data_IF_456842400276
#
_entry.id   IF_456842400276
#
_cell.length_a   1.000
_cell.length_b   1.000
_cell.length_c   1.000
_cell.angle_alpha   90.00
_cell.angle_beta   90.00
_cell.angle_gamma   90.00
#
_symmetry.space_group_name_H-M   'P 1'
#
loop_
_entity.id
_entity.type
_entity.pdbx_description
1 polymer ?
#
# COMPACT_ATOMS: atom_id res chain seq x y z
N UNK A 1 -18.07 56.34 -26.18
CA UNK A 1 -17.46 55.59 -26.98
C UNK A 1 -15.96 55.07 -26.73
N UNK A 2 -15.42 55.78 -26.16
CA UNK A 2 -14.14 55.45 -25.33
C UNK A 2 -13.97 54.39 -24.01
N UNK A 3 -14.98 54.38 -23.46
CA UNK A 3 -15.35 53.51 -22.47
C UNK A 3 -15.59 52.29 -23.00
N UNK A 4 -16.48 52.26 -24.23
CA UNK A 4 -16.95 50.36 -24.74
C UNK A 4 -15.74 50.18 -25.14
N UNK A 5 -14.87 50.97 -26.17
CA UNK A 5 -13.26 50.19 -26.23
C UNK A 5 -12.59 49.97 -25.47
N UNK A 6 -12.74 50.15 -24.07
CA UNK A 6 -12.05 49.77 -22.99
C UNK A 6 -12.67 48.41 -22.24
N UNK A 7 -13.50 48.12 -22.80
CA UNK A 7 -14.37 47.11 -21.89
C UNK A 7 -14.26 46.34 -23.23
N UNK A 8 -14.55 46.12 -24.51
CA UNK A 8 -14.46 45.64 -25.17
C UNK A 8 -12.41 45.03 -25.58
N UNK A 9 -11.62 45.63 -25.64
CA UNK A 9 -10.29 45.26 -24.85
C UNK A 9 -9.68 44.44 -23.94
N UNK A 10 -10.82 44.72 -22.59
CA UNK A 10 -10.72 43.57 -21.62
C UNK A 10 -11.14 42.06 -21.70
N UNK A 11 -12.54 42.12 -22.63
CA UNK A 11 -12.90 41.08 -22.99
C UNK A 11 -12.43 39.90 -23.52
N UNK A 12 -11.70 40.93 -24.58
CA UNK A 12 -10.52 40.39 -26.01
C UNK A 12 -9.38 39.84 -24.96
N UNK A 13 -9.13 40.06 -23.67
CA UNK A 13 -7.68 39.60 -23.16
C UNK A 13 -7.99 38.63 -22.54
N UNK A 14 -9.02 38.61 -21.76
CA UNK A 14 -9.55 37.44 -20.81
C UNK A 14 -9.57 35.98 -21.82
N UNK A 15 -9.92 36.11 -23.08
CA UNK A 15 -10.16 35.28 -24.12
C UNK A 15 -8.83 34.37 -24.62
N UNK A 16 -7.40 35.34 -24.34
CA UNK A 16 -6.19 34.94 -25.08
C UNK A 16 -5.70 34.12 -23.74
N UNK A 17 -5.66 33.79 -22.43
CA UNK A 17 -4.85 32.80 -21.43
C UNK A 17 -5.41 31.38 -22.40
N UNK A 18 -4.52 30.54 -22.78
CA UNK A 18 -4.43 29.50 -23.13
C UNK A 18 -5.01 28.69 -21.88
N UNK A 19 -5.38 28.28 -20.55
CA UNK A 19 -5.39 27.46 -19.55
C UNK A 19 -4.19 26.00 -19.92
N UNK A 20 -2.68 26.11 -19.69
CA UNK A 20 -2.45 24.90 -19.71
C UNK A 20 -2.93 24.15 -18.76
N UNK A 21 -4.22 23.53 -18.79
CA UNK A 21 -4.45 22.38 -18.34
C UNK A 21 -3.46 20.98 -18.32
N UNK A 22 -3.17 20.93 -19.20
CA UNK A 22 -2.59 19.47 -20.04
C UNK A 22 -1.01 19.40 -19.03
N UNK A 23 -0.74 20.66 -18.56
CA UNK A 23 0.38 20.93 -18.05
C UNK A 23 0.22 20.58 -16.39
N UNK A 24 -1.09 20.16 -15.92
CA UNK A 24 -0.90 19.89 -14.48
C UNK A 24 -0.91 18.30 -14.10
N UNK A 25 -1.14 17.52 -15.53
CA UNK A 25 -1.29 16.20 -15.75
C UNK A 25 0.18 15.70 -15.68
N UNK A 26 1.58 16.29 -14.78
CA UNK A 26 2.50 15.35 -14.80
C UNK A 26 2.96 14.26 -13.94
N UNK A 27 3.07 13.37 -14.73
CA UNK A 27 3.30 12.16 -14.16
C UNK A 27 4.46 12.16 -14.47
N UNK A 28 5.58 11.65 -12.99
CA UNK A 28 6.93 11.63 -12.65
C UNK A 28 7.09 10.99 -13.53
N UNK A 29 8.26 11.57 -14.20
CA UNK A 29 8.86 10.75 -14.99
C UNK A 29 10.03 9.75 -14.67
N UNK A 30 10.32 9.85 -13.34
CA UNK A 30 11.20 8.78 -12.60
C UNK A 30 10.81 7.81 -11.61
N UNK A 31 9.27 8.24 -11.69
CA UNK A 31 8.88 7.32 -9.84
C UNK A 31 8.12 6.09 -11.16
N UNK A 32 7.95 4.54 -10.55
CA UNK A 32 7.17 3.76 -10.92
C UNK A 32 5.96 4.04 -11.03
N UNK A 33 5.37 4.07 -11.17
CA UNK A 33 3.61 4.32 -11.60
C UNK A 33 2.77 3.20 -12.13
N UNK A 34 1.85 2.73 -11.80
CA UNK A 34 0.96 1.45 -12.62
C UNK A 34 1.06 1.34 -13.53
N UNK A 35 1.12 2.61 -13.85
CA UNK A 35 1.06 2.54 -16.21
C UNK A 35 2.49 1.76 -16.17
N UNK A 36 3.45 2.41 -15.91
CA UNK A 36 4.73 1.76 -16.60
C UNK A 36 5.07 0.41 -15.75
N UNK A 37 4.52 -0.27 -14.56
CA UNK A 37 4.76 -1.22 -14.22
C UNK A 37 4.33 -2.45 -15.12
N UNK A 38 2.88 -2.59 -14.66
CA UNK A 38 2.65 -3.34 -15.31
C UNK A 38 2.70 -4.11 -17.40
N UNK A 39 3.68 -3.58 -17.69
CA UNK A 39 4.07 -3.88 -19.00
C UNK A 39 4.55 -4.90 -19.79
N UNK A 40 4.58 -5.86 -18.53
CA UNK A 40 5.20 -7.42 -19.04
C UNK A 40 4.64 -8.38 -17.74
N UNK A 41 4.44 -9.77 -18.15
CA UNK A 41 4.24 -10.85 -16.99
C UNK A 41 5.54 -10.94 -16.35
N UNK A 42 6.93 -10.56 -16.32
CA UNK A 42 7.91 -10.17 -15.96
C UNK A 42 7.71 -9.87 -14.45
N UNK A 43 7.25 -8.12 -15.11
CA UNK A 43 6.96 -7.16 -14.02
C UNK A 43 5.57 -7.34 -12.91
N UNK A 44 4.67 -8.59 -13.39
CA UNK A 44 3.60 -8.63 -12.53
C UNK A 44 4.16 -10.02 -11.69
N UNK A 45 4.75 -10.53 -12.35
CA UNK A 45 6.00 -11.49 -11.29
C UNK A 45 6.43 -10.72 -9.76
N UNK A 46 6.96 -9.76 -10.48
CA UNK A 46 8.09 -8.85 -9.48
C UNK A 46 7.07 -8.19 -8.71
N UNK A 47 5.77 -7.73 -8.94
CA UNK A 47 5.27 -7.22 -8.01
C UNK A 47 4.52 -7.83 -7.04
N UNK A 48 4.34 -9.15 -7.49
CA UNK A 48 3.49 -10.21 -6.67
C UNK A 48 4.71 -10.30 -5.69
N UNK A 49 6.30 -10.73 -6.19
CA UNK A 49 6.74 -10.80 -5.43
C UNK A 49 7.32 -9.61 -4.31
N UNK A 50 6.64 -8.57 -4.63
CA UNK A 50 7.42 -7.97 -3.22
C UNK A 50 5.76 -7.44 -2.03
N UNK A 51 4.66 -8.14 -2.42
CA UNK A 51 3.95 -8.67 -1.45
C UNK A 51 4.34 -9.77 -0.74
N UNK A 52 4.68 -10.54 -1.10
CA UNK A 52 5.55 -11.42 -0.36
C UNK A 52 6.40 -10.93 0.18
N UNK A 53 7.22 -10.73 -0.33
CA UNK A 53 8.32 -9.94 0.64
C UNK A 53 8.10 -8.65 1.97
N UNK A 54 7.04 -8.11 1.90
CA UNK A 54 6.53 -7.28 2.66
C UNK A 54 6.25 -7.65 4.02
N UNK A 55 5.78 -9.28 3.98
CA UNK A 55 6.22 -9.61 5.35
C UNK A 55 7.04 -10.34 6.08
N UNK A 56 8.26 -9.96 5.22
CA UNK A 56 9.77 -9.90 6.38
C UNK A 56 10.66 -8.74 5.56
N UNK A 57 10.31 -7.66 4.93
CA UNK A 57 10.53 -6.45 5.21
C UNK A 57 10.73 -5.68 6.22
N UNK A 58 11.73 -5.02 6.89
CA UNK A 58 11.80 -3.83 7.68
C UNK A 58 11.17 -2.25 7.20
N UNK A 59 11.09 -1.48 7.95
CA UNK A 59 10.39 -0.13 7.41
C UNK A 59 11.84 0.67 6.84
N UNK A 60 11.66 1.57 6.43
CA UNK A 60 12.71 2.55 5.76
C UNK A 60 14.15 2.69 6.47
N UNK A 61 13.93 2.88 7.86
CA UNK A 61 14.94 2.81 8.57
C UNK A 61 16.25 1.85 8.90
N UNK A 62 15.91 0.75 8.19
CA UNK A 62 17.12 -0.05 8.07
C UNK A 62 17.12 -0.71 6.87
N UNK A 63 18.52 -0.99 6.80
CA UNK A 63 19.43 -1.39 5.60
C UNK A 63 18.26 -2.99 5.05
N UNK A 64 17.91 -2.93 3.91
CA UNK A 64 16.63 -3.78 3.03
C UNK A 64 15.74 -3.44 3.92
N UNK A 65 15.05 -2.73 4.24
CA UNK A 65 14.07 -2.06 4.09
C UNK A 65 12.87 -2.02 3.34
N UNK A 66 11.44 -1.93 3.61
CA UNK A 66 10.83 -1.47 2.23
C UNK A 66 10.80 0.08 2.92
N UNK A 67 10.47 0.86 1.85
CA UNK A 67 10.94 2.54 1.36
C UNK A 67 9.31 2.88 1.70
N UNK A 68 8.26 2.35 1.69
CA UNK A 68 7.12 2.44 1.45
C UNK A 68 6.24 2.47 2.93
N UNK A 69 6.98 2.09 3.67
CA UNK A 69 6.60 1.85 5.19
C UNK A 69 7.87 2.37 6.00
N UNK A 70 7.10 2.95 7.18
CA UNK A 70 7.92 3.56 8.45
C UNK A 70 7.45 2.55 9.29
N UNK A 71 8.85 2.14 10.13
CA UNK A 71 8.52 2.05 11.51
C UNK A 71 9.15 2.90 12.66
N UNK A 72 8.42 2.70 13.60
CA UNK A 72 9.08 3.36 14.49
C UNK A 72 9.95 2.17 15.00
N UNK A 73 10.09 1.00 15.29
CA UNK A 73 11.12 -0.09 15.84
C UNK A 73 11.84 -0.39 15.15
N UNK A 74 11.62 -0.68 13.48
CA UNK A 74 12.12 -1.04 12.59
C UNK A 74 11.91 -2.72 12.41
N UNK A 75 10.73 -3.07 12.65
CA UNK A 75 10.36 -4.37 12.85
C UNK A 75 9.57 -4.95 11.10
N UNK A 76 9.61 -5.88 10.91
CA UNK A 76 8.97 -6.75 9.80
C UNK A 76 7.40 -6.80 10.47
N UNK A 77 6.66 -7.25 9.43
CA UNK A 77 5.40 -7.60 9.49
C UNK A 77 5.48 -8.90 10.44
N UNK A 78 6.08 -10.05 10.25
CA UNK A 78 6.42 -11.12 11.28
C UNK A 78 6.34 -11.48 12.61
N UNK A 79 7.41 -10.19 13.40
CA UNK A 79 7.71 -9.70 14.07
C UNK A 79 6.55 -9.05 14.92
N UNK A 80 6.16 -8.30 14.39
CA UNK A 80 4.41 -7.30 14.74
C UNK A 80 3.42 -8.34 15.31
N UNK A 81 3.54 -9.13 13.68
CA UNK A 81 2.38 -10.57 14.28
C UNK A 81 2.64 -11.28 15.44
N UNK A 82 3.88 -12.02 15.75
CA UNK A 82 4.34 -12.53 16.59
C UNK A 82 4.20 -12.25 18.27
N UNK A 83 4.54 -10.90 18.27
CA UNK A 83 4.99 -10.18 19.41
C UNK A 83 3.18 -9.98 19.72
N UNK A 84 2.32 -9.42 18.99
CA UNK A 84 1.56 -8.79 19.37
C UNK A 84 0.31 -9.99 19.99
N UNK A 85 0.71 -11.51 19.34
CA UNK A 85 0.02 -12.71 19.75
C UNK A 85 0.54 -13.72 20.15
N UNK A 86 1.96 -13.46 21.12
CA UNK A 86 2.69 -14.16 22.05
C UNK A 86 3.35 -13.81 23.46
N UNK A 87 3.36 -11.93 22.93
CA UNK A 87 4.64 -11.40 24.52
C UNK A 87 2.96 -11.10 25.50
N UNK A 88 1.58 -11.28 25.32
CA UNK A 88 0.76 -10.92 26.31
C UNK A 88 0.12 -12.42 26.84
N UNK A 89 0.78 -13.51 26.21
CA UNK A 89 0.62 -15.11 27.42
C UNK A 89 2.08 -15.28 28.04
N UNK A 90 1.66 -16.67 28.68
CA UNK A 90 1.84 -17.33 29.85
C UNK A 90 3.62 -18.32 29.11
N UNK A 91 3.00 -18.16 27.92
CA UNK A 91 4.06 -19.20 26.52
C UNK A 91 5.67 -18.60 26.36
N UNK A 92 5.51 -17.28 26.31
CA UNK A 92 6.64 -16.50 25.81
C UNK A 92 7.30 -15.28 27.12
N UNK A 93 8.35 -15.76 27.75
CA UNK A 93 8.64 -14.88 28.87
C UNK A 93 10.27 -13.77 27.79
N UNK A 94 10.07 -12.89 27.69
CA UNK A 94 10.27 -11.62 27.25
C UNK A 94 11.12 -11.13 27.84
N UNK A 95 12.94 -10.92 27.49
CA UNK A 95 13.78 -10.05 28.64
C UNK A 95 14.12 -8.60 28.14
N UNK A 96 13.62 -7.83 27.25
CA UNK A 96 14.08 -6.74 26.68
C UNK A 96 12.50 -5.47 26.72
N UNK A 97 11.55 -6.00 27.44
CA UNK A 97 10.05 -5.66 27.17
C UNK A 97 10.49 -4.10 26.73
N UNK A 98 11.19 -2.86 28.07
CA UNK A 98 11.06 -1.67 28.26
C UNK A 98 11.99 -1.52 26.46
N UNK A 99 13.01 -1.87 26.54
CA UNK A 99 14.21 -1.75 25.45
C UNK A 99 13.18 -1.88 24.46
N UNK A 100 12.06 -3.09 24.24
CA UNK A 100 11.55 -2.81 22.68
C UNK A 100 10.12 -2.38 22.78
N UNK A 101 9.98 -1.65 23.63
CA UNK A 101 8.38 -0.90 23.93
C UNK A 101 7.16 -1.89 24.22
N UNK A 102 7.59 -3.16 24.52
CA UNK A 102 6.33 -4.20 24.81
C UNK A 102 6.15 -4.48 26.17
N UNK A 103 6.43 -3.61 26.76
CA UNK A 103 5.71 -3.56 28.15
C UNK A 103 4.39 -3.96 28.88
N UNK A 104 3.84 -2.88 28.08
CA UNK A 104 2.39 -2.53 27.61
C UNK A 104 1.55 -4.22 27.32
N UNK A 105 2.15 -4.50 26.39
CA UNK A 105 1.82 -6.23 25.84
C UNK A 105 1.61 -7.05 26.34
N UNK A 106 2.95 -7.19 26.92
CA UNK A 106 2.97 -8.27 28.19
C UNK A 106 1.99 -7.89 29.46
N UNK A 107 2.19 -6.65 29.40
CA UNK A 107 0.75 -6.33 31.04
C UNK A 107 -0.60 -6.14 30.95
N UNK A 108 -0.91 -6.48 29.39
CA UNK A 108 -2.04 -6.58 28.81
C UNK A 108 -2.72 -4.92 28.99
N UNK A 109 -1.87 -4.05 28.71
CA UNK A 109 -2.41 -2.57 29.48
C UNK A 109 -2.13 -1.74 27.96
N UNK A 110 -1.75 -2.09 26.59
CA UNK A 110 -1.78 -1.81 25.24
C UNK A 110 -2.92 -0.62 25.37
N UNK A 111 -2.59 0.37 24.35
CA UNK A 111 -3.68 1.26 23.67
C UNK A 111 -3.26 1.52 22.21
N UNK A 112 -4.44 2.33 21.19
CA UNK A 112 -3.68 2.96 20.07
C UNK A 112 -2.56 3.03 20.03
N UNK A 113 -1.48 3.81 20.88
CA UNK A 113 -0.59 4.17 20.90
C UNK A 113 0.59 3.77 21.08
N UNK A 114 0.38 2.21 21.22
CA UNK A 114 1.78 1.39 21.36
C UNK A 114 2.36 1.11 19.89
N UNK A 115 3.45 1.34 19.86
CA UNK A 115 3.92 1.30 18.31
C UNK A 115 4.12 0.42 17.68
N UNK A 116 3.60 -0.82 18.10
CA UNK A 116 4.06 -2.52 17.81
C UNK A 116 2.19 -2.67 16.92
N UNK A 117 1.20 -2.21 17.65
CA UNK A 117 -0.10 -2.02 17.89
C UNK A 117 -0.31 -1.24 16.28
N UNK A 118 0.23 -0.09 16.21
CA UNK A 118 -0.05 1.10 14.88
C UNK A 118 1.26 0.61 13.82
N UNK A 119 2.07 0.07 13.65
CA UNK A 119 2.87 -0.53 12.86
C UNK A 119 2.44 -2.01 12.32
N UNK A 120 1.40 -2.99 13.21
CA UNK A 120 1.13 -3.74 12.90
C UNK A 120 0.09 -3.34 11.41
N UNK A 121 -0.95 -2.27 12.31
CA UNK A 121 -2.06 -1.84 11.39
C UNK A 121 -1.56 -1.60 10.12
N UNK A 122 -0.47 -0.85 10.21
CA UNK A 122 0.11 0.06 9.14
C UNK A 122 0.45 -1.04 7.50
N UNK A 123 1.12 -1.98 8.51
CA UNK A 123 1.10 -2.91 7.68
C UNK A 123 0.50 -4.04 7.41
N UNK A 124 -0.69 -4.29 7.67
CA UNK A 124 -1.58 -5.09 6.83
C UNK A 124 -2.40 -4.18 5.90
N UNK A 125 -2.49 -3.04 6.23
CA UNK A 125 -3.57 -2.09 5.68
C UNK A 125 -2.53 -1.88 4.14
N UNK A 126 -1.68 -1.77 4.57
CA UNK A 126 -0.33 -1.34 3.20
C UNK A 126 -0.47 -2.55 2.15
N UNK A 127 -0.13 -3.72 3.05
CA UNK A 127 -0.16 -5.23 2.03
C UNK A 127 -1.57 -5.11 1.55
N UNK A 128 -2.61 -5.32 2.01
CA UNK A 128 -3.99 -5.34 1.33
C UNK A 128 -3.99 -4.22 0.18
N UNK A 129 -3.66 -3.24 0.48
CA UNK A 129 -3.13 -1.63 -1.01
C UNK A 129 -2.56 -2.50 -1.61
N UNK A 130 -1.42 -2.88 -1.75
CA UNK A 130 -0.80 -3.78 -2.68
C UNK A 130 -1.68 -4.93 -3.63
N UNK A 131 -2.32 -5.96 -2.92
CA UNK A 131 -3.05 -6.57 -3.27
C UNK A 131 -4.06 -6.41 -4.13
N UNK A 132 -4.83 -5.12 -3.32
CA UNK A 132 -6.17 -4.59 -4.23
C UNK A 132 -5.45 -3.80 -5.83
N UNK A 133 -4.18 -3.01 -5.72
CA UNK A 133 -3.36 -2.18 -6.73
C UNK A 133 -3.26 -3.44 -8.10
N UNK A 134 -2.57 -4.45 -7.36
CA UNK A 134 -2.46 -5.88 -7.89
C UNK A 134 -3.30 -6.63 -8.89
N UNK A 135 -4.61 -6.29 -8.23
CA UNK A 135 -5.83 -6.84 -8.45
C UNK A 135 -6.51 -6.17 -9.72
N UNK A 136 -6.76 -4.70 -9.70
CA UNK A 136 -6.93 -3.86 -10.56
C UNK A 136 -6.02 -4.01 -11.70
N UNK A 137 -4.74 -4.36 -11.54
CA UNK A 137 -4.26 -4.02 -12.69
C UNK A 137 -4.08 -5.57 -13.35
N UNK A 138 -4.42 -6.64 -12.91
CA UNK A 138 -4.72 -8.52 -13.53
C UNK A 138 -6.27 -8.65 -13.65
N UNK A 139 -6.58 -7.45 -14.27
CA UNK A 139 -8.16 -7.64 -15.14
C UNK A 139 -8.05 -8.61 -16.24
N UNK A 140 -9.23 -9.44 -16.32
CA UNK A 140 -9.08 -10.28 -17.72
C UNK A 140 -8.94 -8.90 -18.71
N UNK A 141 -9.32 -8.09 -18.85
CA UNK A 141 -9.53 -7.03 -19.80
C UNK A 141 -8.01 -6.39 -19.54
N UNK A 142 -7.51 -6.22 -18.87
CA UNK A 142 -5.93 -5.18 -18.90
C UNK A 142 -5.25 -6.66 -19.53
N UNK A 143 -5.09 -7.26 -19.11
CA UNK A 143 -3.74 -8.44 -19.52
C UNK A 143 -4.49 -9.08 -21.37
N UNK A 144 -6.13 -8.74 -21.44
CA UNK A 144 -6.23 -9.19 -23.13
C UNK A 144 -4.99 -8.71 -24.22
N UNK A 145 -3.78 -7.86 -23.96
CA UNK A 145 -3.45 -7.77 -25.19
C UNK A 145 -1.69 -8.59 -25.03
N UNK A 146 -1.91 -9.36 -23.60
CA UNK A 146 -0.77 -10.32 -23.39
C UNK A 146 -0.84 -11.30 -24.64
N UNK A 147 0.38 -12.64 -24.46
CA UNK A 147 0.18 -13.80 -25.25
C UNK A 147 -0.47 -14.91 -24.27
N UNK A 148 -1.48 -16.21 -24.80
CA UNK A 148 -1.75 -17.06 -24.14
C UNK A 148 -1.22 -17.53 -22.65
N UNK A 149 -0.01 -17.82 -22.73
CA UNK A 149 0.86 -18.14 -21.99
C UNK A 149 0.83 -17.30 -21.07
N UNK A 150 0.95 -15.89 -20.89
CA UNK A 150 1.64 -14.58 -20.11
C UNK A 150 0.12 -14.64 -19.10
N UNK A 151 -1.03 -14.21 -19.90
CA UNK A 151 -2.05 -14.85 -19.35
C UNK A 151 -2.50 -15.46 -18.40
N UNK A 152 -2.21 -16.79 -18.65
CA UNK A 152 -2.17 -17.97 -18.04
C UNK A 152 -1.77 -17.45 -16.52
N UNK A 153 -0.59 -17.70 -16.56
CA UNK A 153 0.53 -17.26 -15.91
C UNK A 153 0.11 -15.95 -14.49
N UNK A 154 -0.24 -14.61 -15.53
CA UNK A 154 -0.85 -13.36 -14.97
C UNK A 154 -2.19 -13.87 -13.89
N UNK A 155 -2.99 -14.77 -14.48
CA UNK A 155 -4.37 -15.35 -13.73
C UNK A 155 -3.72 -16.28 -12.67
N UNK A 156 -2.93 -16.76 -12.64
CA UNK A 156 -2.31 -17.84 -11.60
C UNK A 156 -1.66 -16.36 -10.63
N UNK A 157 -0.86 -15.70 -10.92
CA UNK A 157 -0.82 -14.65 -9.96
C UNK A 157 -1.51 -13.55 -9.67
N UNK A 158 -2.48 -13.81 -10.14
CA UNK A 158 -4.07 -12.86 -9.61
C UNK A 158 -4.60 -13.81 -8.21
N UNK A 159 -4.08 -15.01 -8.66
CA UNK A 159 -5.34 -16.05 -7.47
C UNK A 159 -4.31 -15.75 -6.31
N UNK A 160 -2.73 -15.97 -6.33
CA UNK A 160 -1.88 -15.42 -4.81
C UNK A 160 -2.25 -14.74 -4.51
N UNK A 161 -2.38 -13.26 -5.31
CA UNK A 161 -2.32 -11.94 -4.49
C UNK A 161 -3.92 -11.55 -3.83
N UNK A 162 -4.86 -12.49 -4.22
CA UNK A 162 -6.23 -12.84 -3.75
C UNK A 162 -6.07 -13.81 -2.36
N UNK A 163 -5.36 -14.66 -2.65
CA UNK A 163 -5.07 -15.07 -0.79
C UNK A 163 -4.25 -14.69 0.03
N UNK A 164 -3.18 -14.26 -0.69
CA UNK A 164 -2.24 -13.04 0.04
C UNK A 164 -3.21 -11.96 0.84
N UNK A 165 -4.47 -11.07 0.04
CA UNK A 165 -5.10 -10.40 0.62
C UNK A 165 -5.87 -11.24 1.74
N UNK A 166 -6.89 -12.07 1.64
CA UNK A 166 -7.29 -13.12 2.12
C UNK A 166 -6.61 -13.04 3.82
N UNK A 167 -5.50 -13.49 3.57
CA UNK A 167 -4.69 -13.67 4.80
C UNK A 167 -4.11 -12.47 5.83
N UNK A 168 -4.17 -11.28 5.39
CA UNK A 168 -3.98 -10.03 5.61
C UNK A 168 -4.97 -9.46 6.51
N UNK A 169 -6.07 -9.84 5.88
CA UNK A 169 -7.66 -9.72 6.11
C UNK A 169 -8.01 -10.73 7.73
N UNK A 170 -7.22 -12.02 7.26
CA UNK A 170 -7.36 -13.27 8.62
C UNK A 170 -6.68 -11.92 9.86
N UNK A 171 -5.56 -12.04 9.20
CA UNK A 171 -4.81 -11.47 10.74
C UNK A 171 -5.51 -9.84 10.99
N UNK A 172 -6.09 -9.14 10.51
CA UNK A 172 -6.11 -8.10 10.48
C UNK A 172 -7.74 -8.24 11.34
N UNK A 173 -8.51 -9.24 11.56
CA UNK A 173 -9.86 -9.45 11.96
C UNK A 173 -9.27 -10.20 13.60
N UNK A 174 -8.44 -11.38 13.16
CA UNK A 174 -8.13 -11.82 14.66
C UNK A 174 -7.38 -10.95 15.58
N UNK A 175 -6.28 -9.61 15.08
CA UNK A 175 -5.78 -9.01 15.76
C UNK A 175 -6.52 -7.62 16.68
N UNK A 176 -7.66 -7.10 15.42
CA UNK A 176 -8.45 -5.76 15.63
C UNK A 176 -10.04 -5.73 14.91
N UNK A 177 -10.24 -7.11 15.45
CA UNK A 177 -11.72 -7.64 15.40
C UNK A 177 -12.50 -6.69 14.57
N UNK A 178 -13.21 -5.83 14.68
CA UNK A 178 -13.41 -4.30 13.51
C UNK A 178 -12.66 -3.79 12.70
N UNK A 179 -12.78 -4.32 11.60
CA UNK A 179 -11.44 -3.75 10.22
C UNK A 179 -12.52 -3.15 9.51
N UNK A 180 -12.06 -2.06 8.61
CA UNK A 180 -12.62 -1.77 7.21
C UNK A 180 -12.13 -2.81 6.32
N UNK A 181 -13.33 -2.67 5.46
CA UNK A 181 -12.91 -3.57 3.98
C UNK A 181 -12.98 -2.90 2.82
N UNK A 182 -11.77 -2.99 2.31
CA UNK A 182 -11.66 -2.32 0.96
C UNK A 182 -11.15 -3.09 -0.07
N UNK A 183 -11.22 -3.60 -1.35
CA UNK A 183 -11.37 -4.14 -2.67
C UNK A 183 -11.03 -3.50 -3.38
N UNK A 184 -10.42 -4.30 -4.63
CA UNK A 184 -9.81 -3.40 -6.01
C UNK A 184 -11.06 -2.52 -6.63
N UNK A 185 -12.29 -2.92 -6.22
CA UNK A 185 -13.34 -2.53 -6.92
C UNK A 185 -14.11 -0.39 -5.94
N UNK A 186 -13.12 -0.61 -4.99
CA UNK A 186 -13.59 0.57 -3.98
C UNK A 186 -12.62 1.55 -4.60
N UNK A 187 -12.85 2.81 -4.46
CA UNK A 187 -11.76 4.33 -5.00
C UNK A 187 -10.43 4.38 -4.92
N UNK A 188 -9.71 4.62 -4.92
CA UNK A 188 -8.76 4.72 -4.46
C UNK A 188 -7.83 6.15 -3.82
N UNK A 189 -8.50 6.38 -2.46
CA UNK A 189 -8.44 7.68 -1.91
C UNK A 189 -7.01 8.77 -1.97
#
# INVERSE_FOLDING_TARGET
MKKILYAALFCCTSLLTPSCVDDLNQYPHLETTSENVYTSAENYYKVLAKIYTAMVTTGQEKGGGNADLSSNNGQDYMRCYFNLQEIGTDEVAYTWLSGENLTDISNLSWDANNSWVSDMYYRIYYNIALCNEFLRNASDEKISGFSENEQTAIRQYRAEARFMRALFYYHAMDLFHDIPFVTENDPVG
#
